data_IF_828546247779
#
_entry.id   IF_828546247779
#
_cell.length_a   1.000
_cell.length_b   1.000
_cell.length_c   1.000
_cell.angle_alpha   90.00
_cell.angle_beta   90.00
_cell.angle_gamma   90.00
#
_symmetry.space_group_name_H-M   'P 1'
#
loop_
_entity.id
_entity.type
_entity.pdbx_description
1 polymer ?
#
# COMPACT_ATOMS: atom_id res chain seq x y z
N UNK A 1 29.03 1.39 -0.95
CA UNK A 1 28.09 1.87 -0.40
C UNK A 1 26.79 1.84 -0.11
N UNK A 2 26.29 1.75 -1.42
CA UNK A 2 24.83 2.11 -1.61
C UNK A 2 23.40 1.06 -0.59
N UNK A 3 23.75 0.05 -0.12
CA UNK A 3 23.33 -1.13 0.14
C UNK A 3 22.86 -0.57 1.62
N UNK A 4 23.67 -0.68 2.54
CA UNK A 4 23.32 -0.16 4.25
C UNK A 4 22.93 1.06 4.19
N UNK A 5 23.02 1.96 3.38
CA UNK A 5 22.39 3.40 3.23
C UNK A 5 21.38 3.40 2.96
N UNK A 6 20.98 1.94 2.39
CA UNK A 6 19.28 2.31 1.90
C UNK A 6 18.48 1.78 2.57
N UNK A 7 19.20 1.00 3.81
CA UNK A 7 18.17 0.41 4.56
C UNK A 7 17.92 1.13 5.80
N UNK A 8 19.12 2.16 6.03
CA UNK A 8 19.13 3.45 7.16
C UNK A 8 18.38 4.45 6.73
N UNK A 9 18.35 4.81 5.82
CA UNK A 9 17.42 5.87 4.90
C UNK A 9 16.20 5.14 4.78
N UNK A 10 15.33 3.80 4.67
CA UNK A 10 14.40 3.49 4.74
C UNK A 10 13.50 3.29 6.29
N UNK A 11 14.87 2.58 7.08
CA UNK A 11 14.24 2.66 8.31
C UNK A 11 14.11 4.38 8.96
N UNK A 12 14.96 5.06 8.68
CA UNK A 12 14.46 6.70 9.01
C UNK A 12 13.14 7.64 8.65
N UNK A 13 12.48 6.93 7.35
CA UNK A 13 11.75 7.28 6.45
C UNK A 13 10.51 6.72 7.02
N UNK A 14 10.56 4.94 7.04
CA UNK A 14 9.12 4.84 8.02
C UNK A 14 9.31 4.76 9.40
N UNK A 15 10.35 5.45 10.50
CA UNK A 15 9.79 5.91 11.25
C UNK A 15 9.12 7.02 11.66
N UNK A 16 10.17 8.13 10.42
CA UNK A 16 9.55 8.99 10.37
C UNK A 16 7.88 9.20 10.25
N UNK A 17 7.62 8.08 10.01
CA UNK A 17 6.08 8.40 9.48
C UNK A 17 4.87 7.83 10.94
N UNK A 18 5.96 7.40 12.12
CA UNK A 18 5.29 6.81 13.42
C UNK A 18 5.52 7.98 14.36
N UNK A 19 6.08 9.33 14.48
CA UNK A 19 5.86 10.32 15.11
C UNK A 19 4.38 10.33 16.05
N UNK A 20 5.01 10.44 17.19
CA UNK A 20 3.46 10.88 18.24
C UNK A 20 2.18 12.19 18.06
N UNK A 21 2.91 13.18 16.76
CA UNK A 21 1.84 13.78 15.98
C UNK A 21 1.10 13.24 14.73
N UNK A 22 1.26 11.78 14.44
CA UNK A 22 1.22 11.13 12.90
C UNK A 22 0.11 9.98 13.68
N UNK A 23 0.71 9.42 14.97
CA UNK A 23 -0.77 8.07 15.38
C UNK A 23 -1.08 8.17 16.68
N UNK A 24 -0.67 9.30 16.87
CA UNK A 24 -0.97 9.10 18.83
C UNK A 24 -0.39 8.91 19.64
N UNK A 25 0.50 7.60 19.51
CA UNK A 25 1.62 6.78 19.94
C UNK A 25 2.87 7.36 20.52
N UNK A 26 3.16 7.06 21.88
CA UNK A 26 4.20 7.84 22.53
C UNK A 26 5.43 6.79 22.03
N UNK A 27 6.31 6.87 21.15
CA UNK A 27 7.36 6.06 20.63
C UNK A 27 8.88 7.02 21.05
N UNK A 28 9.62 6.20 20.92
CA UNK A 28 11.21 6.68 21.65
C UNK A 28 11.93 6.56 20.67
N UNK A 29 13.47 7.18 20.49
CA UNK A 29 14.25 6.59 19.57
C UNK A 29 15.72 7.09 20.40
N UNK A 30 16.89 6.75 20.06
CA UNK A 30 18.01 7.57 20.59
C UNK A 30 18.59 8.33 19.55
N UNK A 31 18.96 9.55 20.01
CA UNK A 31 19.76 10.38 19.28
C UNK A 31 21.24 10.69 19.67
N UNK A 32 21.89 9.43 20.61
CA UNK A 32 23.53 10.09 21.07
C UNK A 32 23.50 10.58 22.20
N UNK A 33 22.21 11.23 22.71
CA UNK A 33 21.98 12.37 23.93
C UNK A 33 21.48 11.10 25.00
N UNK A 34 20.67 10.41 24.66
CA UNK A 34 19.64 9.14 25.04
C UNK A 34 18.65 9.03 24.10
N UNK A 35 17.64 8.29 24.98
CA UNK A 35 16.53 7.92 24.86
C UNK A 35 15.18 9.20 25.20
N UNK A 36 14.94 9.51 23.80
CA UNK A 36 13.92 11.27 23.36
C UNK A 36 13.07 10.20 22.96
N UNK A 37 11.55 11.20 22.80
CA UNK A 37 10.12 11.11 22.09
C UNK A 37 10.49 11.32 21.08
N UNK A 38 9.94 10.40 20.20
CA UNK A 38 9.66 10.61 18.71
C UNK A 38 8.43 11.22 18.39
N UNK A 39 9.04 13.08 17.94
CA UNK A 39 8.02 13.76 17.09
C UNK A 39 8.37 14.57 16.21
N UNK A 40 7.21 15.24 15.96
CA UNK A 40 8.19 16.07 14.15
C UNK A 40 8.97 16.52 14.68
N UNK A 41 9.22 17.53 16.02
CA UNK A 41 9.65 18.64 16.45
C UNK A 41 11.46 17.84 16.67
N UNK A 42 11.46 16.71 17.26
CA UNK A 42 12.67 15.81 17.33
C UNK A 42 13.35 15.60 15.77
N UNK A 43 12.29 15.16 14.71
CA UNK A 43 13.00 15.02 13.60
C UNK A 43 13.06 16.40 12.69
N UNK A 44 12.85 17.41 13.31
CA UNK A 44 12.90 18.60 12.14
C UNK A 44 14.40 19.51 13.02
N UNK A 45 14.89 18.67 14.35
CA UNK A 45 16.39 18.81 14.90
C UNK A 45 17.39 18.63 14.32
N UNK A 46 18.23 19.10 13.32
CA UNK A 46 19.36 18.53 12.42
C UNK A 46 20.73 18.16 13.61
N UNK A 47 20.78 18.90 14.65
CA UNK A 47 21.86 18.22 15.63
C UNK A 47 21.34 17.16 16.37
N UNK A 48 19.71 16.97 16.73
CA UNK A 48 19.49 15.45 17.06
C UNK A 48 19.65 14.18 15.94
N UNK A 49 18.71 14.79 14.85
CA UNK A 49 19.03 13.74 13.52
C UNK A 49 19.85 13.15 13.05
N UNK A 50 21.09 14.01 12.97
CA UNK A 50 22.74 13.81 12.93
C UNK A 50 23.04 12.15 13.80
N UNK A 51 22.44 12.29 14.69
CA UNK A 51 23.02 11.22 15.96
C UNK A 51 22.21 9.95 16.14
N UNK A 52 20.96 10.17 15.07
CA UNK A 52 20.17 8.75 14.64
C UNK A 52 20.57 8.40 13.85
N UNK A 53 21.66 7.27 14.35
CA UNK A 53 22.66 6.38 13.25
C UNK A 53 21.66 5.03 12.97
N UNK A 54 22.38 3.58 12.27
CA UNK A 54 21.53 2.46 11.66
C UNK A 54 21.50 1.83 13.65
N UNK A 55 22.12 1.70 14.38
CA UNK A 55 21.95 1.18 15.48
C UNK A 55 20.44 1.35 16.37
N UNK A 56 20.30 3.35 16.21
CA UNK A 56 19.52 3.75 17.08
C UNK A 56 18.28 3.66 16.44
N UNK A 57 18.25 3.21 14.84
CA UNK A 57 16.99 2.97 13.92
C UNK A 57 17.18 1.27 14.21
N UNK A 58 17.77 0.27 14.05
CA UNK A 58 17.13 -0.87 14.55
C UNK A 58 16.64 -1.02 15.67
N UNK A 59 17.12 -0.06 16.84
CA UNK A 59 16.73 -0.48 18.34
C UNK A 59 15.53 0.39 18.77
N UNK A 60 15.10 1.39 17.42
CA UNK A 60 13.61 1.09 17.73
C UNK A 60 12.55 -0.20 17.87
N UNK A 61 12.53 -0.98 16.82
CA UNK A 61 11.99 -2.18 16.87
C UNK A 61 11.94 -3.29 17.89
N UNK A 62 13.45 -2.82 18.43
CA UNK A 62 13.74 -4.15 20.14
C UNK A 62 14.61 -4.05 20.39
N UNK A 63 15.65 -4.86 21.10
CA UNK A 63 16.71 -4.68 21.44
C UNK A 63 17.24 -6.16 22.49
N UNK A 64 18.31 -6.54 21.83
CA UNK A 64 18.72 -8.37 22.96
C UNK A 64 19.22 -7.50 24.36
N UNK A 65 18.68 -7.94 25.16
CA UNK A 65 19.65 -7.59 26.92
C UNK A 65 19.57 -9.01 27.54
N UNK A 66 21.15 -9.21 28.01
CA UNK A 66 21.54 -10.78 28.87
C UNK A 66 20.19 -11.90 27.93
N UNK A 67 20.71 -12.31 26.90
CA UNK A 67 20.02 -13.00 26.07
C UNK A 67 18.35 -13.34 26.13
N UNK A 68 17.83 -11.94 26.44
CA UNK A 68 16.29 -11.91 26.19
C UNK A 68 15.67 -10.93 25.30
N UNK A 69 14.81 -11.34 24.51
CA UNK A 69 14.72 -10.85 23.35
C UNK A 69 13.45 -9.41 23.93
N UNK A 70 13.48 -8.38 23.70
CA UNK A 70 12.67 -7.23 24.04
C UNK A 70 12.25 -6.34 22.84
N UNK A 71 11.46 -7.16 22.28
CA UNK A 71 10.45 -6.42 20.66
C UNK A 71 10.01 -5.25 21.26
N UNK A 72 9.74 -4.02 20.73
CA UNK A 72 9.17 -2.95 20.89
C UNK A 72 8.01 -2.38 19.58
N UNK A 73 7.40 -1.51 20.06
CA UNK A 73 6.44 -1.16 18.87
C UNK A 73 5.74 -2.09 17.84
N UNK A 74 5.33 -3.48 18.55
CA UNK A 74 4.54 -4.09 18.48
C UNK A 74 3.06 -3.92 17.22
N UNK A 75 2.70 -2.84 17.70
CA UNK A 75 1.37 -2.37 17.31
C UNK A 75 1.49 -1.91 16.04
N UNK A 76 2.62 -1.54 15.43
CA UNK A 76 2.92 -1.57 14.10
C UNK A 76 3.56 -2.91 13.29
N UNK A 77 3.33 -4.05 13.69
CA UNK A 77 3.34 -4.90 12.78
C UNK A 77 2.31 -5.51 12.60
N UNK A 78 2.87 -6.26 11.18
CA UNK A 78 1.29 -6.93 9.96
C UNK A 78 0.34 -7.82 10.94
N UNK A 79 -0.93 -7.53 10.36
CA UNK A 79 -2.01 -8.30 10.87
C UNK A 79 -1.18 -10.43 10.90
N UNK A 80 -1.28 -11.49 11.81
CA UNK A 80 -0.68 -12.60 11.65
C UNK A 80 1.01 -13.06 11.88
N UNK A 81 1.67 -11.63 12.25
CA UNK A 81 3.29 -12.11 12.50
C UNK A 81 2.96 -12.35 13.69
N UNK A 82 3.86 -13.76 13.52
CA UNK A 82 3.79 -14.96 15.08
C UNK A 82 5.18 -14.02 15.59
N UNK A 83 5.23 -14.19 16.89
CA UNK A 83 6.49 -13.76 18.17
C UNK A 83 7.64 -14.22 17.49
N UNK A 84 7.72 -15.48 16.71
CA UNK A 84 8.59 -15.99 16.56
C UNK A 84 9.22 -15.19 15.36
N UNK A 85 8.18 -15.07 14.40
CA UNK A 85 8.69 -14.07 12.96
C UNK A 85 8.87 -12.32 13.23
N UNK A 86 8.42 -12.46 14.37
CA UNK A 86 9.35 -10.93 14.98
C UNK A 86 10.27 -10.92 15.89
N UNK A 87 10.98 -12.00 16.25
CA UNK A 87 12.23 -12.28 17.29
C UNK A 87 12.96 -12.32 15.68
N UNK A 88 12.77 -13.14 14.62
CA UNK A 88 13.71 -13.36 13.57
C UNK A 88 13.59 -11.83 13.05
N UNK A 89 12.87 -11.16 12.51
CA UNK A 89 13.43 -9.67 12.47
C UNK A 89 13.86 -8.67 13.29
N UNK A 90 13.60 -8.89 14.27
CA UNK A 90 14.75 -7.83 15.54
C UNK A 90 15.75 -8.87 15.37
N UNK A 91 16.28 -9.90 15.34
CA UNK A 91 17.78 -10.45 15.27
C UNK A 91 18.30 -10.14 14.05
N UNK A 92 17.57 -10.40 12.98
CA UNK A 92 17.98 -9.26 10.99
C UNK A 92 18.19 -8.49 11.57
N UNK A 93 17.60 -7.41 12.09
CA UNK A 93 17.83 -6.09 12.42
C UNK A 93 19.05 -5.48 13.56
N UNK A 94 19.13 -6.37 14.62
CA UNK A 94 20.39 -6.18 14.83
C UNK A 94 21.62 -6.64 15.06
N UNK A 95 21.73 -7.30 14.10
CA UNK A 95 22.84 -7.93 13.13
C UNK A 95 23.08 -6.76 11.96
N UNK A 96 22.22 -5.91 11.64
CA UNK A 96 23.08 -5.06 10.72
C UNK A 96 23.81 -4.03 10.44
N UNK A 97 24.32 -3.29 11.98
CA UNK A 97 25.29 -2.51 12.64
C UNK A 97 26.72 -3.32 12.00
N UNK A 98 26.87 -4.28 12.53
CA UNK A 98 28.66 -5.29 12.40
C UNK A 98 28.69 -5.63 10.96
N UNK A 99 27.30 -5.97 10.33
CA UNK A 99 27.45 -6.60 8.47
C UNK A 99 28.01 -5.41 8.06
N UNK A 100 27.29 -4.29 8.20
CA UNK A 100 27.82 -2.84 7.67
C UNK A 100 29.48 -2.70 7.99
N UNK A 101 29.71 -2.68 9.61
CA UNK A 101 31.12 -2.64 9.55
C UNK A 101 32.28 -3.51 9.14
N UNK A 102 31.79 -4.99 9.28
CA UNK A 102 32.68 -5.90 7.93
C UNK A 102 32.83 -5.92 6.77
N UNK A 103 31.52 -5.37 6.10
CA UNK A 103 31.78 -4.67 4.52
C UNK A 103 32.40 -3.68 4.38
N UNK A 104 32.73 -2.56 5.35
CA UNK A 104 33.48 -1.10 4.80
C UNK A 104 34.96 -1.56 5.98
N UNK A 105 35.44 -2.95 6.03
CA UNK A 105 36.83 -3.00 6.74
C UNK A 105 37.59 -3.05 5.31
N UNK A 106 38.97 -2.46 6.01
CA UNK A 106 39.74 -2.46 4.57
C UNK A 106 39.94 -3.76 3.69
N UNK A 107 39.93 -4.80 4.40
CA UNK A 107 40.09 -5.87 3.69
C UNK A 107 39.60 -6.98 2.68
N UNK A 108 37.95 -6.49 2.59
CA UNK A 108 36.80 -6.73 2.40
C UNK A 108 36.33 -6.09 1.17
N UNK A 109 36.68 -4.58 0.57
CA UNK A 109 36.24 -3.84 -0.03
C UNK A 109 36.46 -4.74 -1.56
N UNK A 110 36.96 -5.24 -1.96
CA UNK A 110 37.61 -6.26 -3.26
C UNK A 110 36.57 -7.54 -2.91
N UNK A 111 36.19 -7.96 -2.06
CA UNK A 111 35.78 -9.61 -1.46
C UNK A 111 34.03 -9.54 -2.07
N UNK A 112 34.23 -9.76 -3.29
CA UNK A 112 32.61 -10.54 -3.84
C UNK A 112 31.90 -11.36 -3.06
N UNK A 113 32.09 -11.78 -2.68
CA UNK A 113 31.63 -12.95 -1.76
C UNK A 113 30.86 -11.73 -0.59
N UNK A 114 31.44 -11.03 -0.07
CA UNK A 114 30.85 -9.36 1.10
C UNK A 114 30.01 -8.64 0.15
N UNK A 115 29.76 -8.39 -0.90
CA UNK A 115 29.09 -7.70 -1.79
C UNK A 115 27.77 -8.64 -2.06
N UNK A 116 28.16 -9.77 -2.04
CA UNK A 116 26.98 -10.43 -2.49
C UNK A 116 25.99 -10.60 -1.13
N UNK A 117 26.68 -11.09 -0.23
CA UNK A 117 26.34 -11.21 1.24
C UNK A 117 25.64 -10.00 1.84
N UNK A 118 25.70 -8.41 1.73
CA UNK A 118 25.27 -7.67 1.87
C UNK A 118 24.18 -7.25 1.21
N UNK A 119 24.21 -7.48 -0.47
CA UNK A 119 22.97 -7.47 -1.56
C UNK A 119 21.78 -8.25 -0.65
N UNK A 120 22.10 -9.48 -0.47
CA UNK A 120 21.55 -10.44 -0.03
C UNK A 120 20.81 -10.17 1.28
N UNK A 121 21.55 -9.65 2.06
CA UNK A 121 21.37 -8.81 3.22
C UNK A 121 20.33 -8.35 3.60
N UNK A 122 20.43 -6.57 2.69
CA UNK A 122 19.37 -5.90 2.52
C UNK A 122 18.59 -6.28 1.73
N UNK A 123 18.00 -7.24 0.57
CA UNK A 123 16.44 -7.26 0.18
C UNK A 123 16.29 -8.07 1.16
N UNK A 124 17.10 -9.39 1.97
CA UNK A 124 16.38 -9.98 3.10
C UNK A 124 15.47 -8.96 3.96
N UNK A 125 16.13 -7.77 4.23
CA UNK A 125 16.06 -6.44 5.25
C UNK A 125 14.40 -6.35 4.92
N UNK A 126 14.75 -5.57 3.28
CA UNK A 126 13.27 -5.03 2.77
C UNK A 126 12.10 -5.56 2.80
N UNK A 127 12.61 -7.30 2.77
CA UNK A 127 11.20 -8.19 2.61
C UNK A 127 10.46 -8.46 3.68
N UNK A 128 11.39 -8.40 4.86
CA UNK A 128 11.08 -8.53 6.27
C UNK A 128 10.24 -7.35 6.81
N UNK A 129 10.32 -5.99 6.31
CA UNK A 129 9.79 -4.90 6.76
C UNK A 129 8.97 -4.79 6.05
N UNK A 130 8.75 -4.71 4.83
CA UNK A 130 7.69 -4.56 3.86
C UNK A 130 6.36 -5.95 4.12
N UNK A 131 7.15 -6.98 4.57
CA UNK A 131 6.03 -8.05 4.52
C UNK A 131 5.73 -8.15 6.41
N UNK A 132 6.13 -7.27 6.90
CA UNK A 132 6.05 -7.70 8.36
C UNK A 132 5.74 -6.67 9.13
N UNK A 133 5.57 -5.07 8.50
CA UNK A 133 5.16 -3.97 9.46
C UNK A 133 3.73 -3.58 8.38
N UNK A 134 3.04 -2.91 9.08
CA UNK A 134 1.77 -2.45 8.49
C UNK A 134 1.77 -1.10 7.93
N UNK A 135 1.55 -0.90 6.80
CA UNK A 135 1.34 0.78 5.81
C UNK A 135 0.10 1.12 5.78
N UNK A 136 -0.31 2.27 6.54
CA UNK A 136 -1.33 2.51 6.18
C UNK A 136 -1.31 3.56 4.47
N UNK A 137 -2.55 3.44 3.68
CA UNK A 137 -2.85 4.56 2.53
C UNK A 137 -1.97 5.61 2.70
N UNK A 138 -2.23 6.13 3.78
CA UNK A 138 -1.82 7.81 3.78
C UNK A 138 -0.43 7.71 4.10
N UNK A 139 0.36 6.56 5.21
CA UNK A 139 1.82 6.03 4.92
C UNK A 139 2.98 5.92 3.02
N UNK A 140 2.12 4.74 2.41
CA UNK A 140 2.15 4.58 1.01
C UNK A 140 2.43 5.40 0.51
N UNK A 141 1.21 6.56 0.27
CA UNK A 141 1.41 8.10 -0.18
C UNK A 141 2.51 8.91 -0.02
N UNK A 142 2.57 9.05 1.23
CA UNK A 142 3.95 9.98 1.81
C UNK A 142 5.45 9.18 1.59
N UNK A 143 5.47 7.84 1.23
CA UNK A 143 6.15 7.00 0.94
C UNK A 143 6.84 7.49 -0.39
N UNK A 144 5.96 7.71 -1.47
CA UNK A 144 5.70 7.70 -2.70
C UNK A 144 5.93 6.52 -3.65
N UNK A 145 5.21 5.88 -2.71
CA UNK A 145 4.88 4.29 -3.44
C UNK A 145 3.98 4.35 -4.31
N UNK A 146 2.59 5.06 -3.79
CA UNK A 146 1.35 4.92 -4.53
C UNK A 146 1.50 6.55 -5.58
N UNK A 147 1.81 6.64 -6.49
CA UNK A 147 1.58 7.66 -7.63
C UNK A 147 0.34 7.20 -8.39
N UNK A 148 -0.66 8.01 -7.24
CA UNK A 148 -1.84 7.43 -8.42
C UNK A 148 -2.06 9.14 -9.10
N UNK A 149 -2.02 9.34 -10.45
CA UNK A 149 -2.82 10.22 -11.08
C UNK A 149 -4.16 9.84 -11.08
N UNK A 150 -4.48 10.01 -9.60
CA UNK A 150 -5.94 9.65 -9.83
C UNK A 150 -6.96 11.20 -10.36
N UNK A 151 -6.87 10.79 -11.43
CA UNK A 151 -7.79 11.85 -12.08
C UNK A 151 -9.72 10.61 -12.13
N UNK A 152 -10.59 11.28 -11.78
CA UNK A 152 -11.45 10.45 -11.30
C UNK A 152 -12.16 9.25 -12.68
N UNK A 153 -11.61 9.68 -13.86
CA UNK A 153 -11.14 8.94 -15.04
C UNK A 153 -10.68 7.25 -14.57
N UNK A 154 -9.32 8.05 -14.01
CA UNK A 154 -8.65 6.28 -13.79
C UNK A 154 -9.36 5.84 -12.55
N UNK A 155 -9.57 6.42 -11.64
CA UNK A 155 -10.46 6.30 -10.43
C UNK A 155 -11.74 5.62 -10.82
N UNK A 156 -12.36 5.39 -11.10
CA UNK A 156 -13.48 5.21 -12.47
C UNK A 156 -13.26 3.73 -12.84
N UNK A 157 -12.03 3.50 -13.72
CA UNK A 157 -11.50 2.49 -14.34
C UNK A 157 -11.08 1.40 -13.00
N UNK A 158 -10.29 2.31 -12.19
CA UNK A 158 -9.69 1.19 -11.37
C UNK A 158 -11.34 0.34 -10.41
N UNK A 159 -12.52 0.96 -10.13
CA UNK A 159 -13.61 0.75 -9.59
C UNK A 159 -14.24 -0.56 -10.23
N UNK A 160 -14.19 -0.25 -11.91
CA UNK A 160 -15.00 -1.28 -12.58
C UNK A 160 -14.36 -2.36 -12.41
N UNK A 161 -12.72 -2.22 -12.61
CA UNK A 161 -12.49 -3.51 -13.10
C UNK A 161 -12.06 -4.00 -11.52
N UNK A 162 -12.36 -3.75 -10.45
CA UNK A 162 -12.49 -4.19 -9.60
C UNK A 162 -13.27 -4.83 -8.71
N UNK A 163 -14.55 -4.15 -9.19
CA UNK A 163 -16.23 -4.77 -9.14
C UNK A 163 -16.03 -6.44 -10.16
N UNK A 164 -15.48 -6.47 -11.16
CA UNK A 164 -16.02 -7.14 -12.37
C UNK A 164 -16.47 -8.61 -11.72
N UNK A 165 -15.44 -9.18 -10.53
CA UNK A 165 -15.45 -10.60 -9.91
C UNK A 165 -16.14 -10.44 -8.68
N UNK A 166 -16.81 -9.54 -8.34
CA UNK A 166 -17.13 -9.47 -6.61
C UNK A 166 -18.88 -9.58 -6.73
N UNK A 167 -19.18 -10.67 -6.74
CA UNK A 167 -20.97 -10.42 -6.60
C UNK A 167 -20.79 -10.89 -4.59
N UNK A 168 -20.94 -10.23 -3.82
CA UNK A 168 -21.40 -10.26 -2.41
C UNK A 168 -22.81 -10.73 -2.70
N UNK A 169 -23.12 -11.95 -2.23
CA UNK A 169 -24.66 -12.35 -2.31
C UNK A 169 -25.15 -11.94 -3.53
N UNK A 170 -26.58 -12.41 -3.80
CA UNK A 170 -27.68 -12.17 -5.20
C UNK A 170 -27.50 -10.32 -5.93
N UNK A 171 -26.75 -9.80 -5.27
CA UNK A 171 -26.83 -8.57 -5.96
C UNK A 171 -25.77 -8.35 -6.31
N UNK A 172 -26.09 -7.99 -7.55
CA UNK A 172 -24.67 -7.87 -8.99
C UNK A 172 -24.89 -6.42 -9.44
N UNK A 173 -24.14 -5.62 -8.93
CA UNK A 173 -24.11 -4.27 -9.45
C UNK A 173 -23.91 -4.28 -10.88
N UNK A 174 -24.98 -2.50 -11.56
CA UNK A 174 -25.33 -2.71 -12.51
C UNK A 174 -25.36 -1.11 -12.71
N UNK A 175 -25.41 -0.65 -13.63
CA UNK A 175 -24.61 0.21 -14.02
C UNK A 175 -25.40 1.24 -14.97
N UNK A 176 -25.94 2.70 -15.02
CA UNK A 176 -26.94 3.56 -16.01
C UNK A 176 -26.15 4.70 -16.59
N UNK A 177 -26.15 5.66 -17.77
CA UNK A 177 -25.65 6.65 -18.11
C UNK A 177 -26.05 7.29 -17.74
N UNK A 178 -27.28 8.04 -17.62
CA UNK A 178 -27.88 8.65 -17.25
C UNK A 178 -28.78 8.77 -15.94
N UNK A 179 -29.59 9.78 -15.08
CA UNK A 179 -30.68 9.27 -13.97
C UNK A 179 -31.77 8.71 -14.69
N UNK A 180 -32.49 9.73 -15.68
CA UNK A 180 -33.51 9.24 -16.04
C UNK A 180 -33.42 8.28 -17.31
N UNK A 181 -33.20 6.54 -16.87
CA UNK A 181 -32.78 5.35 -17.96
C UNK A 181 -33.82 4.63 -17.43
N UNK A 182 -34.43 3.83 -18.25
CA UNK A 182 -35.70 2.86 -18.39
C UNK A 182 -34.65 1.35 -17.50
N UNK A 183 -35.19 1.08 -15.95
CA UNK A 183 -34.70 0.26 -15.23
C UNK A 183 -33.67 -0.64 -15.87
N UNK A 184 -34.39 -0.99 -17.15
CA UNK A 184 -33.43 -2.33 -17.68
C UNK A 184 -33.03 -2.15 -18.67
N UNK A 185 -32.63 -0.84 -18.84
CA UNK A 185 -31.30 0.02 -19.92
C UNK A 185 -30.18 -0.17 -18.59
N UNK A 186 -29.62 -1.53 -18.27
CA UNK A 186 -28.39 -1.11 -17.81
C UNK A 186 -27.17 -2.17 -17.93
N UNK A 187 -26.28 -1.86 -17.89
CA UNK A 187 -24.61 -2.35 -18.18
C UNK A 187 -24.22 -2.82 -16.88
N UNK A 188 -23.87 -4.37 -17.40
CA UNK A 188 -22.34 -4.70 -16.19
C UNK A 188 -21.15 -4.41 -16.38
N UNK A 189 -20.43 -4.03 -15.19
CA UNK A 189 -19.27 -4.22 -15.22
C UNK A 189 -18.39 -4.91 -15.88
N UNK A 190 -17.31 -5.14 -17.16
CA UNK A 190 -16.80 -6.03 -17.77
C UNK A 190 -14.87 -5.03 -17.26
N UNK A 191 -13.79 -6.49 -17.41
CA UNK A 191 -12.88 -5.80 -17.01
C UNK A 191 -12.11 -5.48 -18.01
N UNK A 192 -11.06 -4.72 -18.17
CA UNK A 192 -10.48 -4.29 -19.04
C UNK A 192 -9.06 -5.62 -19.36
N UNK A 193 -9.28 -5.60 -20.69
CA UNK A 193 -8.14 -6.96 -21.09
C UNK A 193 -7.28 -6.38 -21.67
N UNK A 194 -7.02 -5.37 -21.24
CA UNK A 194 -5.56 -4.23 -22.36
C UNK A 194 -5.06 -3.35 -21.17
N UNK A 195 -4.80 -4.02 -20.04
CA UNK A 195 -4.40 -2.90 -18.86
C UNK A 195 -3.17 -3.40 -19.10
N UNK A 196 -2.22 -2.19 -19.17
CA UNK A 196 -0.61 -2.40 -19.31
C UNK A 196 -0.36 -2.40 -17.83
N UNK A 197 1.26 -2.33 -17.48
CA UNK A 197 1.58 -2.13 -16.46
C UNK A 197 2.99 -1.13 -16.29
N UNK A 198 2.91 -0.25 -15.55
CA UNK A 198 4.62 0.93 -15.65
C UNK A 198 5.37 -0.03 -15.03
N UNK A 199 6.89 0.50 -15.07
CA UNK A 199 7.67 -0.19 -14.55
C UNK A 199 7.74 0.18 -12.96
N UNK A 200 6.86 0.60 -12.44
CA UNK A 200 6.87 0.69 -10.88
C UNK A 200 5.50 -0.37 -10.35
N UNK A 201 5.02 -0.91 -11.60
CA UNK A 201 4.03 -1.97 -11.32
C UNK A 201 2.62 -0.89 -11.06
N UNK A 202 2.35 0.49 -11.42
CA UNK A 202 0.95 0.88 -11.45
C UNK A 202 0.36 0.56 -12.63
N UNK A 203 -0.55 0.29 -12.36
CA UNK A 203 -1.98 -0.35 -13.84
C UNK A 203 -1.96 0.96 -14.62
N UNK A 204 -2.31 1.02 -15.82
CA UNK A 204 -2.67 2.06 -16.92
C UNK A 204 -4.42 1.19 -17.56
N UNK A 205 -4.68 1.74 -17.47
CA UNK A 205 -6.04 1.30 -18.16
C UNK A 205 -6.27 1.93 -19.80
N UNK A 206 -6.72 0.88 -20.44
CA UNK A 206 -7.07 1.44 -21.71
C UNK A 206 -8.23 2.03 -21.56
N UNK A 207 -8.90 1.19 -20.65
CA UNK A 207 -10.27 2.82 -20.44
C UNK A 207 -11.28 2.01 -19.38
N UNK A 208 -12.17 2.25 -19.61
CA UNK A 208 -13.72 1.64 -18.32
C UNK A 208 -14.57 0.94 -19.50
N UNK A 209 -14.78 -0.48 -19.12
CA UNK A 209 -15.53 -1.31 -20.07
C UNK A 209 -16.98 -1.64 -19.05
N UNK A 210 -18.21 -1.44 -20.39
CA UNK A 210 -19.50 -2.11 -20.24
C UNK A 210 -19.71 -3.32 -20.77
N UNK A 211 -20.90 -3.83 -20.41
CA UNK A 211 -21.35 -4.93 -21.43
C UNK A 211 -23.05 -4.86 -21.25
N UNK A 212 -23.76 -5.08 -21.91
CA UNK A 212 -25.11 -4.72 -22.47
C UNK A 212 -25.58 -6.40 -22.30
N UNK A 213 -26.79 -6.83 -21.79
CA UNK A 213 -26.84 -8.14 -22.14
C UNK A 213 -27.49 -8.65 -23.83
N UNK A 214 -27.06 -8.28 -24.41
CA UNK A 214 -27.11 -8.47 -26.35
C UNK A 214 -25.76 -8.36 -26.31
N UNK A 215 -24.77 -8.52 -26.05
CA UNK A 215 -23.16 -9.10 -25.50
C UNK A 215 -22.31 -7.93 -26.22
N UNK A 216 -22.79 -6.47 -26.56
CA UNK A 216 -22.43 -4.95 -27.07
C UNK A 216 -20.91 -4.94 -25.63
N UNK A 217 -20.03 -4.91 -25.71
CA UNK A 217 -19.07 -4.45 -25.07
C UNK A 217 -18.52 -2.98 -25.35
N UNK A 218 -19.07 -2.18 -24.49
CA UNK A 218 -19.04 -0.91 -24.87
C UNK A 218 -17.41 -0.24 -23.81
N UNK A 219 -16.66 0.52 -24.60
CA UNK A 219 -15.23 0.62 -24.30
C UNK A 219 -15.49 2.67 -23.88
N UNK A 220 -15.11 3.18 -22.86
CA UNK A 220 -14.93 3.91 -22.74
C UNK A 220 -13.35 4.72 -22.60
N UNK A 221 -12.84 5.78 -23.32
CA UNK A 221 -11.95 6.52 -22.67
C UNK A 221 -12.61 7.41 -21.73
N UNK A 222 -10.85 8.60 -21.07
CA UNK A 222 -11.30 9.68 -21.01
C UNK A 222 -12.20 10.65 -21.87
N UNK A 223 -11.70 10.75 -22.93
CA UNK A 223 -12.03 11.82 -24.34
C UNK A 223 -14.00 11.54 -24.84
N UNK A 224 -14.14 10.16 -24.24
CA UNK A 224 -15.56 9.68 -24.75
C UNK A 224 -16.41 9.31 -23.45
N UNK A 225 -16.10 9.22 -22.40
CA UNK A 225 -17.09 8.59 -20.98
C UNK A 225 -18.46 9.73 -21.45
N UNK A 226 -19.33 8.78 -20.65
CA UNK A 226 -20.75 9.91 -20.32
C UNK A 226 -20.44 10.93 -18.87
N UNK A 227 -21.32 11.90 -19.66
CA UNK A 227 -20.86 12.74 -18.49
C UNK A 227 -21.40 12.59 -17.05
N UNK A 228 -22.67 11.25 -16.39
CA UNK A 228 -22.70 11.14 -15.79
C UNK A 228 -22.55 9.25 -15.36
N UNK A 229 -22.31 8.36 -14.58
CA UNK A 229 -22.48 6.88 -14.11
C UNK A 229 -23.06 6.91 -13.05
N UNK A 230 -24.72 6.09 -13.24
CA UNK A 230 -25.03 5.60 -11.70
C UNK A 230 -24.96 4.38 -11.81
N UNK A 231 -24.51 3.45 -10.20
CA UNK A 231 -24.79 2.29 -9.74
C UNK A 231 -25.96 1.65 -9.57
N UNK A 232 -26.77 1.10 -9.99
CA UNK A 232 -28.28 0.60 -8.95
C UNK A 232 -27.55 -1.23 -8.65
N UNK A 233 -28.76 -1.98 -8.95
CA UNK A 233 -28.52 -3.72 -8.39
C UNK A 233 -29.47 -4.44 -8.82
N UNK A 234 -28.66 -5.20 -9.10
CA UNK A 234 -29.20 -6.53 -9.83
C UNK A 234 -29.77 -7.32 -8.91
N UNK A 235 -30.64 -7.60 -8.17
CA UNK A 235 -30.94 -8.82 -7.35
C UNK A 235 -31.68 -9.83 -7.53
N UNK A 236 -31.35 -11.38 -7.59
CA UNK A 236 -32.07 -12.70 -7.81
C UNK A 236 -32.84 -12.98 -6.48
N UNK A 237 -34.06 -13.06 -6.96
CA UNK A 237 -34.98 -13.67 -5.97
C UNK A 237 -35.40 -15.41 -6.53
N UNK A 238 -35.56 -15.97 -5.54
CA UNK A 238 -35.27 -17.37 -5.73
C UNK A 238 -37.06 -18.08 -5.22
N UNK A 239 -38.30 -17.63 -5.55
CA UNK A 239 -39.05 -17.63 -5.34
C UNK A 239 -39.51 -18.18 -6.68
N UNK A 240 -39.56 -19.70 -6.88
CA UNK A 240 -40.34 -20.69 -7.76
C UNK A 240 -40.54 -20.15 -9.35
N UNK A 241 -40.11 -18.83 -9.39
CA UNK A 241 -40.31 -18.25 -10.72
C UNK A 241 -38.67 -17.54 -10.86
N UNK A 242 -38.14 -17.39 -11.87
CA UNK A 242 -36.94 -16.07 -11.59
C UNK A 242 -37.33 -15.01 -12.08
N UNK A 243 -37.90 -14.01 -11.05
CA UNK A 243 -38.22 -12.79 -11.16
C UNK A 243 -37.32 -12.02 -11.07
N UNK A 244 -36.51 -11.26 -12.36
CA UNK A 244 -35.12 -10.48 -12.37
C UNK A 244 -36.24 -8.97 -12.18
N UNK A 245 -35.31 -8.68 -11.13
CA UNK A 245 -35.86 -6.63 -10.93
C UNK A 245 -34.70 -5.97 -11.03
N UNK A 246 -34.11 -5.62 -12.01
CA UNK A 246 -33.30 -4.39 -11.65
C UNK A 246 -33.55 -3.35 -10.88
N UNK A 247 -32.86 -2.49 -10.19
CA UNK A 247 -33.17 -1.44 -9.10
C UNK A 247 -33.21 -0.49 -9.62
N UNK A 248 -32.92 0.09 -10.99
CA UNK A 248 -32.42 1.47 -11.54
C UNK A 248 -31.60 2.02 -11.39
N UNK A 249 -31.06 3.27 -11.68
CA UNK A 249 -29.84 4.05 -10.91
C UNK A 249 -30.43 4.07 -9.72
N UNK A 250 -29.58 4.06 -8.67
CA UNK A 250 -29.47 4.21 -7.01
C UNK A 250 -28.60 5.52 -6.42
N UNK A 251 -27.30 5.55 -6.80
CA UNK A 251 -26.42 6.11 -6.66
C UNK A 251 -25.60 6.97 -7.72
N UNK A 252 -24.95 7.80 -8.11
CA UNK A 252 -24.15 8.53 -8.63
C UNK A 252 -22.51 7.92 -7.96
N UNK A 253 -21.41 7.91 -9.21
CA UNK A 253 -20.28 7.62 -9.11
C UNK A 253 -19.36 8.18 -9.81
N UNK A 254 -20.19 8.68 -10.61
CA UNK A 254 -19.06 9.81 -12.01
C UNK A 254 -20.26 10.77 -12.21
N UNK A 255 -18.98 12.03 -12.57
CA UNK A 255 -19.89 12.98 -13.21
C UNK A 255 -18.26 14.10 -13.57
N UNK A 256 -19.23 14.25 -14.89
CA UNK A 256 -17.46 15.98 -15.10
C UNK A 256 -16.40 15.43 -14.84
N UNK A 257 -15.43 14.23 -15.27
CA UNK A 257 -14.51 13.86 -14.78
C UNK A 257 -14.06 13.76 -13.45
N UNK A 258 -15.08 14.21 -12.51
CA UNK A 258 -14.84 13.06 -10.65
C UNK A 258 -15.58 11.75 -10.62
N UNK A 259 -14.76 11.25 -9.53
CA UNK A 259 -15.42 10.25 -9.20
C UNK A 259 -16.07 10.48 -7.74
N UNK A 260 -17.47 10.16 -7.56
CA UNK A 260 -17.95 10.57 -6.22
C UNK A 260 -18.26 9.49 -4.92
N UNK A 261 -17.44 8.51 -5.19
CA UNK A 261 -17.51 7.68 -3.62
C UNK A 261 -17.77 7.84 -2.35
#
# INVERSE_FOLDING_TARGET
>A
MGYFKAIEQFLYYFISLHTLEKDSVERRIYTGSGRERLTDNLLSDERKVKNINLNALTRFFGDFKKGRCYVKNKDLLASGISDETSHFILETLSDIPRLRNGYFHKHNLCNWNEVENSRNCTLLVFYLLLGGYNFSESNLKELSVVQTETDGFYQLCEYINNKFNKFPDFNIPIYYFKEECGKYDFYFAEKDDYIEYSTTGVPKYSGVYFRRADKVKYKFTKSNIPYEIWEGTFSMCKDGKLNIIPSGPKKMIYKNGDFLL
#
